data_IF_791820481219
#
_entry.id   IF_791820481219
#
_cell.length_a   1.000
_cell.length_b   1.000
_cell.length_c   1.000
_cell.angle_alpha   90.00
_cell.angle_beta   90.00
_cell.angle_gamma   90.00
#
_symmetry.space_group_name_H-M   'P 1'
#
loop_
_entity.id
_entity.type
_entity.pdbx_description
1 polymer ?
#
# COMPACT_ATOMS: atom_id res chain seq x y z
N UNK A 1 2.56 -15.64 -19.76
CA UNK A 1 3.45 -15.93 -18.06
C UNK A 1 2.50 -17.73 -17.84
N UNK A 2 3.48 -18.54 -17.96
CA UNK A 2 2.70 -19.94 -18.10
C UNK A 2 3.87 -20.70 -17.24
N UNK A 3 5.02 -20.36 -17.24
CA UNK A 3 5.77 -21.58 -16.71
C UNK A 3 6.52 -20.35 -15.53
N UNK A 4 6.52 -20.95 -14.67
CA UNK A 4 6.52 -20.55 -13.08
C UNK A 4 7.73 -21.03 -12.11
N UNK A 5 8.87 -20.52 -11.53
CA UNK A 5 9.12 -21.11 -10.15
C UNK A 5 9.56 -20.91 -9.35
N UNK A 6 9.41 -21.74 -8.09
CA UNK A 6 9.54 -21.47 -6.81
C UNK A 6 10.65 -20.06 -6.18
N UNK A 7 10.50 -18.90 -5.18
CA UNK A 7 11.50 -18.51 -4.52
C UNK A 7 10.91 -18.42 -3.29
N UNK A 8 11.59 -18.07 -2.24
CA UNK A 8 11.63 -17.48 -0.94
C UNK A 8 10.53 -16.54 -0.66
N UNK A 9 10.28 -16.53 0.65
CA UNK A 9 9.57 -15.27 0.91
C UNK A 9 9.70 -14.30 0.91
N UNK A 10 9.75 -12.98 -0.03
CA UNK A 10 9.58 -11.87 -0.26
C UNK A 10 9.70 -10.84 1.00
N UNK A 11 8.38 -10.71 1.23
CA UNK A 11 8.21 -10.39 2.93
C UNK A 11 7.50 -11.57 4.04
N UNK A 12 7.60 -11.24 5.21
CA UNK A 12 7.36 -12.01 6.19
C UNK A 12 7.01 -10.28 7.32
N UNK A 13 6.21 -11.14 8.22
CA UNK A 13 6.22 -10.54 9.74
C UNK A 13 7.23 -10.09 10.19
N UNK A 14 7.94 -8.86 10.61
CA UNK A 14 8.89 -8.86 11.40
C UNK A 14 8.81 -7.36 12.10
N UNK A 15 7.84 -6.90 11.25
CA UNK A 15 8.31 -4.89 12.56
C UNK A 15 7.02 -4.73 13.02
N UNK A 16 6.83 -3.70 13.94
CA UNK A 16 6.00 -3.06 14.48
C UNK A 16 4.68 -3.32 13.51
N UNK A 17 4.72 -2.39 12.33
CA UNK A 17 3.49 -1.75 11.43
C UNK A 17 3.22 -3.53 10.48
N UNK A 18 3.73 -4.50 10.96
CA UNK A 18 3.10 -5.66 9.65
C UNK A 18 3.33 -6.93 10.34
N UNK A 19 3.64 -7.02 11.81
CA UNK A 19 3.82 -8.10 13.18
C UNK A 19 2.70 -9.12 13.15
N UNK A 20 1.86 -8.26 12.40
CA UNK A 20 -0.19 -9.23 12.69
C UNK A 20 -0.34 -9.88 11.35
N UNK A 21 0.54 -9.38 10.32
CA UNK A 21 0.27 -9.80 8.94
C UNK A 21 0.62 -8.69 7.50
N UNK A 22 1.26 -9.08 6.59
CA UNK A 22 1.81 -8.80 5.60
C UNK A 22 0.10 -9.14 4.70
N UNK A 23 -0.05 -8.06 4.26
CA UNK A 23 -1.71 -8.08 3.12
C UNK A 23 -0.95 -7.94 1.61
N UNK A 24 -2.24 -7.80 1.35
CA UNK A 24 -2.35 -7.81 -0.26
C UNK A 24 -1.17 -5.90 -0.56
N UNK A 25 -1.26 -5.95 -1.82
CA UNK A 25 -0.51 -4.39 -2.21
C UNK A 25 0.09 -4.76 -3.47
N UNK A 26 0.71 -3.63 -3.95
CA UNK A 26 0.68 -3.19 -5.61
C UNK A 26 2.17 -3.14 -5.24
N UNK A 27 2.29 -3.65 -6.68
CA UNK A 27 4.00 -2.68 -7.44
C UNK A 27 3.86 -1.48 -8.00
N UNK A 28 4.78 -0.61 -7.71
CA UNK A 28 5.18 0.44 -8.82
C UNK A 28 6.43 0.46 -9.34
N UNK A 29 6.45 0.72 -10.74
CA UNK A 29 7.33 1.16 -11.15
C UNK A 29 8.13 2.44 -10.98
N UNK A 30 8.82 3.40 -10.40
CA UNK A 30 9.44 4.68 -10.70
C UNK A 30 10.05 4.64 -11.26
N UNK A 31 10.36 6.29 -11.70
CA UNK A 31 11.37 6.90 -12.33
C UNK A 31 12.90 5.87 -12.53
N UNK A 32 13.30 5.61 -13.52
CA UNK A 32 14.77 5.36 -13.20
C UNK A 32 14.79 3.21 -13.29
N UNK A 33 13.60 2.40 -13.54
CA UNK A 33 13.27 1.52 -13.72
C UNK A 33 13.58 1.16 -11.60
N UNK A 34 13.02 1.51 -10.90
CA UNK A 34 13.28 1.35 -9.35
C UNK A 34 11.71 0.40 -8.99
N UNK A 35 11.07 -0.62 -9.13
CA UNK A 35 10.36 -1.65 -8.29
C UNK A 35 9.96 -1.02 -6.63
N UNK A 36 8.78 -0.78 -6.55
CA UNK A 36 8.68 -0.21 -5.12
C UNK A 36 7.32 -0.70 -4.97
N UNK A 37 7.38 -1.65 -3.53
CA UNK A 37 5.86 -2.29 -3.04
C UNK A 37 4.92 -1.80 -2.11
N UNK A 38 3.91 -1.26 -2.26
CA UNK A 38 2.92 -0.80 -1.44
C UNK A 38 2.09 -1.71 -0.51
N UNK A 39 2.11 -2.06 0.28
CA UNK A 39 1.42 -2.96 1.00
C UNK A 39 0.78 -2.83 2.34
N UNK A 40 -0.66 -3.54 2.35
CA UNK A 40 -1.09 -3.32 4.05
C UNK A 40 -0.28 -4.17 5.26
N UNK A 41 -0.21 -3.89 6.26
CA UNK A 41 0.41 -4.49 7.09
C UNK A 41 -0.48 -4.33 8.38
N UNK A 42 -0.82 -5.61 9.24
CA UNK A 42 -1.20 -5.55 10.53
C UNK A 42 -0.47 -4.98 11.58
N UNK A 43 -0.81 -3.65 12.55
CA UNK A 43 0.17 -3.07 13.14
C UNK A 43 -0.12 -3.96 14.58
N UNK A 44 0.64 -3.52 15.53
CA UNK A 44 0.96 -3.92 17.34
C UNK A 44 -0.98 -4.28 17.66
N UNK A 45 -1.50 -3.54 17.24
CA UNK A 45 -2.63 -3.16 17.55
C UNK A 45 -4.11 -3.46 16.53
N UNK A 46 -3.58 -4.51 15.82
CA UNK A 46 -4.49 -5.00 14.77
C UNK A 46 -5.20 -3.57 13.94
N UNK A 47 -4.32 -2.78 13.79
CA UNK A 47 -4.85 -2.06 12.35
C UNK A 47 -4.26 -1.98 11.28
N UNK A 48 -4.92 -1.72 10.23
CA UNK A 48 -4.40 -2.07 8.96
C UNK A 48 -3.58 -0.61 8.17
N UNK A 49 -2.35 -0.64 8.44
CA UNK A 49 -1.52 0.27 7.81
C UNK A 49 -1.06 0.32 6.52
N UNK A 50 -0.57 1.09 5.64
CA UNK A 50 0.14 1.24 4.40
C UNK A 50 1.38 1.41 4.95
N UNK A 51 2.35 0.25 4.28
CA UNK A 51 3.77 0.40 4.12
C UNK A 51 4.30 0.26 3.17
N UNK A 52 5.63 0.21 3.18
CA UNK A 52 6.81 0.17 1.69
C UNK A 52 7.73 -0.43 1.82
N UNK A 53 8.14 -1.34 0.60
CA UNK A 53 8.91 -1.94 0.78
C UNK A 53 9.91 -1.98 -0.62
N UNK A 54 10.93 -1.77 -0.72
CA UNK A 54 11.93 -1.72 -1.70
C UNK A 54 12.73 -2.99 -2.13
N UNK A 55 13.00 -3.50 -3.48
CA UNK A 55 14.35 -4.82 -3.75
C UNK A 55 15.55 -4.04 -2.88
N UNK A 56 16.09 -5.17 -2.07
CA UNK A 56 17.41 -5.00 -0.97
C UNK A 56 18.51 -5.03 -2.53
N UNK A 57 18.26 -5.35 -3.33
CA UNK A 57 19.64 -5.35 -4.62
C UNK A 57 18.66 -5.32 -5.93
N UNK A 58 18.20 -4.08 -6.06
CA UNK A 58 18.40 -3.61 -7.46
C UNK A 58 18.34 -4.48 -8.79
N UNK A 59 20.05 -4.90 -8.71
CA UNK A 59 20.63 -5.67 -9.99
C UNK A 59 19.98 -6.93 -9.58
N UNK A 60 19.51 -7.39 -9.20
CA UNK A 60 19.23 -8.84 -8.88
C UNK A 60 17.74 -8.99 -10.20
N UNK A 61 18.22 -9.51 -10.75
CA UNK A 61 17.08 -9.73 -12.39
C UNK A 61 15.84 -10.30 -11.16
N UNK A 62 16.11 -11.16 -10.74
CA UNK A 62 15.03 -12.03 -9.28
C UNK A 62 14.21 -10.96 -8.56
N UNK A 63 14.71 -10.07 -7.71
CA UNK A 63 13.85 -9.58 -6.76
C UNK A 63 14.09 -10.37 -5.34
N UNK A 64 14.60 -10.86 -5.18
CA UNK A 64 14.31 -12.27 -4.19
C UNK A 64 14.26 -11.41 -3.00
N UNK A 65 15.22 -10.57 -2.55
CA UNK A 65 15.07 -10.04 -1.23
C UNK A 65 14.85 -8.82 -1.04
N UNK A 66 13.50 -8.37 -0.26
CA UNK A 66 13.31 -7.15 -0.59
C UNK A 66 12.95 -6.21 1.32
N UNK A 67 13.61 -5.42 1.38
CA UNK A 67 13.41 -4.22 2.56
C UNK A 67 12.60 -3.31 2.64
N UNK A 68 11.66 -3.44 4.02
CA UNK A 68 10.71 -2.72 4.35
C UNK A 68 12.23 -0.83 5.14
N UNK A 69 11.28 -0.48 4.41
CA UNK A 69 11.96 0.89 5.43
C UNK A 69 11.31 1.53 6.64
N UNK A 70 12.35 1.95 7.36
CA UNK A 70 12.28 2.54 9.24
C UNK A 70 10.79 3.47 9.06
N UNK A 71 10.45 3.71 7.96
CA UNK A 71 9.60 5.20 7.80
C UNK A 71 8.14 4.22 8.10
N UNK A 72 8.13 3.39 7.94
CA UNK A 72 6.87 2.90 8.10
C UNK A 72 6.28 2.72 9.28
N UNK A 73 4.60 2.61 9.25
CA UNK A 73 3.88 2.70 8.23
C UNK A 73 3.79 4.10 7.66
N UNK A 74 3.82 4.10 6.19
CA UNK A 74 3.81 5.45 5.29
C UNK A 74 2.58 6.24 5.55
N UNK A 75 1.32 5.74 5.84
CA UNK A 75 -0.15 6.12 6.17
C UNK A 75 -1.09 5.60 6.79
N UNK A 76 -1.42 5.66 7.75
CA UNK A 76 -2.64 5.42 8.78
C UNK A 76 -4.23 5.79 8.13
N UNK A 77 -5.18 5.06 8.92
CA UNK A 77 -6.52 5.41 8.35
C UNK A 77 -6.78 6.35 8.58
N UNK A 78 -7.52 7.25 8.07
CA UNK A 78 -8.00 8.67 8.22
C UNK A 78 -8.69 8.52 9.14
N UNK A 79 -9.11 9.75 9.90
CA UNK A 79 -9.63 10.33 10.75
C UNK A 79 -11.45 9.62 10.87
N UNK A 80 -11.91 8.93 10.94
CA UNK A 80 -12.95 8.13 10.57
C UNK A 80 -13.42 6.93 9.95
N UNK A 81 -11.93 6.75 9.66
CA UNK A 81 -11.68 5.23 8.65
C UNK A 81 -11.88 4.42 10.04
N UNK A 82 -12.30 3.22 9.74
CA UNK A 82 -12.07 2.05 10.67
C UNK A 82 -10.87 1.50 10.26
N UNK A 83 -9.68 1.25 11.50
CA UNK A 83 -8.53 0.79 11.33
C UNK A 83 -8.30 -0.77 10.61
N UNK A 84 -9.57 -1.28 11.12
CA UNK A 84 -9.91 -2.51 10.45
C UNK A 84 -10.40 -2.91 8.81
N UNK A 85 -10.24 -2.03 8.35
CA UNK A 85 -11.10 -1.46 7.11
C UNK A 85 -10.58 -0.65 6.48
N UNK A 86 -9.10 -0.79 5.87
CA UNK A 86 -8.01 -0.17 5.36
C UNK A 86 -7.12 -0.41 4.85
N UNK A 87 -7.20 -1.35 3.79
CA UNK A 87 -5.99 -2.32 3.34
C UNK A 87 -6.36 -1.95 1.53
N UNK A 88 -5.53 -2.71 0.75
CA UNK A 88 -5.10 -2.83 -0.48
C UNK A 88 -4.88 -1.64 -1.37
N UNK A 89 -3.67 -0.97 -0.96
CA UNK A 89 -3.05 -0.25 -2.13
C UNK A 89 -2.79 -0.75 -3.49
N UNK A 90 -3.06 0.05 -4.17
CA UNK A 90 -2.70 0.09 -5.51
C UNK A 90 -2.16 0.59 -6.27
N UNK A 91 -1.30 0.07 -7.64
CA UNK A 91 -0.23 0.72 -8.22
C UNK A 91 -0.48 2.19 -8.27
N UNK A 92 0.33 3.34 -8.10
CA UNK A 92 0.16 4.35 -8.23
C UNK A 92 0.18 4.75 -9.64
N UNK A 93 -0.47 5.91 -9.37
CA UNK A 93 -0.07 6.83 -10.90
C UNK A 93 0.29 8.12 -11.05
N UNK A 94 1.31 8.49 -11.85
CA UNK A 94 1.19 10.03 -11.68
C UNK A 94 0.73 10.72 -12.58
N UNK A 95 0.55 11.81 -11.98
CA UNK A 95 -0.18 13.20 -12.61
C UNK A 95 0.17 14.11 -13.25
N UNK A 96 -0.57 15.13 -14.20
CA UNK A 96 0.43 15.68 -14.94
C UNK A 96 0.67 17.22 -14.02
N UNK A 97 0.44 17.19 -12.92
CA UNK A 97 0.57 18.00 -11.55
C UNK A 97 2.13 17.66 -10.60
N UNK A 98 2.70 16.37 -11.03
CA UNK A 98 3.51 15.97 -10.65
C UNK A 98 3.37 15.37 -9.31
N UNK A 99 2.36 15.12 -9.02
CA UNK A 99 1.92 14.15 -7.60
C UNK A 99 1.50 13.08 -8.15
N UNK A 100 2.17 12.11 -7.15
CA UNK A 100 1.25 10.57 -7.36
C UNK A 100 0.16 10.18 -6.89
N UNK A 101 -0.51 9.43 -7.20
CA UNK A 101 -1.44 8.94 -6.78
C UNK A 101 -2.08 7.54 -5.81
N UNK A 102 -2.99 6.99 -5.15
CA UNK A 102 -2.75 5.80 -4.78
C UNK A 102 -4.68 5.57 -4.64
N UNK A 103 -5.06 4.12 -4.45
CA UNK A 103 -6.55 4.05 -3.74
C UNK A 103 -6.10 3.05 -3.04
N UNK A 104 -7.11 3.61 -1.62
CA UNK A 104 -6.53 2.28 -0.92
C UNK A 104 -8.37 2.07 -0.55
N UNK A 105 -8.49 0.48 -0.96
CA UNK A 105 -10.09 0.54 0.15
C UNK A 105 -10.34 0.30 1.18
N UNK A 106 -11.57 0.62 1.85
CA UNK A 106 -12.36 1.21 2.60
C UNK A 106 -13.26 0.90 2.56
N UNK A 107 -14.18 1.49 4.59
CA UNK A 107 -15.53 1.47 4.29
C UNK A 107 -15.74 2.68 5.05
N UNK A 108 -16.56 3.65 4.43
CA UNK A 108 -17.03 5.03 5.29
C UNK A 108 -18.42 4.95 5.35
N UNK A 109 -19.03 5.37 6.60
CA UNK A 109 -20.13 5.43 6.89
C UNK A 109 -21.47 4.68 6.61
N UNK A 110 -20.89 3.15 6.05
CA UNK A 110 -21.73 1.92 5.39
C UNK A 110 -21.71 2.38 3.26
N UNK A 111 -20.26 3.45 3.46
CA UNK A 111 -20.30 3.16 1.80
C UNK A 111 -19.25 2.97 1.92
N UNK A 112 -18.84 1.90 1.26
CA UNK A 112 -17.86 1.08 0.29
C UNK A 112 -16.46 2.24 -0.53
N UNK A 113 -15.48 2.86 -0.29
CA UNK A 113 -15.11 3.60 -0.80
C UNK A 113 -13.38 3.41 -1.10
N UNK A 114 -13.38 4.22 -2.27
CA UNK A 114 -11.91 4.43 -2.54
C UNK A 114 -11.19 6.11 -2.34
N UNK A 115 -10.13 5.79 -1.08
CA UNK A 115 -9.71 6.48 -0.58
C UNK A 115 -8.29 7.11 -1.49
N UNK A 116 -8.36 8.09 -1.40
CA UNK A 116 -7.49 9.31 -2.49
C UNK A 116 -6.25 9.59 -1.68
N UNK A 117 -5.30 8.72 -1.82
CA UNK A 117 -3.64 9.46 -1.17
C UNK A 117 -2.98 10.01 -2.61
N UNK A 118 -2.13 11.41 -2.02
CA UNK A 118 -1.66 11.69 -3.05
C UNK A 118 0.21 12.25 -2.02
N UNK A 119 1.08 12.06 -3.49
CA UNK A 119 2.43 12.27 -2.70
C UNK A 119 3.46 12.76 -4.14
N UNK A 120 4.22 13.67 -3.56
CA UNK A 120 5.04 14.13 -4.07
C UNK A 120 6.38 13.28 -4.40
N UNK A 121 6.84 12.86 -3.59
CA UNK A 121 8.27 12.42 -3.51
C UNK A 121 7.94 10.51 -3.07
N UNK A 122 6.82 10.31 -3.30
CA UNK A 122 6.50 8.32 -2.52
C UNK A 122 6.21 8.03 -1.61
N UNK A 123 6.73 8.91 -0.40
CA UNK A 123 7.28 8.82 0.63
C UNK A 123 6.27 9.63 2.01
N UNK A 124 5.61 10.63 1.06
CA UNK A 124 5.14 11.50 2.36
C UNK A 124 3.60 11.46 1.29
N UNK A 125 2.87 10.71 2.35
CA UNK A 125 1.13 10.31 1.84
C UNK A 125 0.21 11.52 2.06
N UNK A 126 -0.20 12.28 1.68
CA UNK A 126 -1.70 13.10 2.29
C UNK A 126 -3.21 12.32 1.83
N UNK A 127 -4.05 12.10 2.94
CA UNK A 127 -5.42 11.74 1.95
C UNK A 127 -5.75 13.27 1.35
N UNK A 128 -6.57 13.04 0.45
CA UNK A 128 -8.22 14.19 0.00
C UNK A 128 -9.14 14.44 0.25
N UNK A 129 -9.12 15.24 0.72
CA UNK A 129 -10.71 15.65 0.93
C UNK A 129 -11.59 14.87 0.90
N UNK A 130 -12.05 14.82 -0.58
CA UNK A 130 -13.04 13.96 -1.17
C UNK A 130 -12.20 12.05 -1.56
N UNK A 131 -13.08 11.96 -1.17
CA UNK A 131 -12.95 10.14 -1.86
C UNK A 131 -12.54 10.14 -3.25
N UNK A 132 -11.99 8.95 -3.80
CA UNK A 132 -11.91 9.09 -5.34
C UNK A 132 -13.36 8.48 -6.07
N UNK A 133 -14.37 7.70 -5.46
CA UNK A 133 -15.70 7.29 -5.50
C UNK A 133 -15.99 6.34 -4.12
N UNK A 134 -17.34 6.55 -3.92
CA UNK A 134 -17.93 5.75 -2.95
C UNK A 134 -19.01 5.39 -3.58
N UNK A 135 -19.85 4.12 -3.25
CA UNK A 135 -21.26 3.67 -3.34
C UNK A 135 -21.68 2.71 -2.08
N UNK A 136 -22.95 2.86 -1.56
CA UNK A 136 -23.82 1.95 -0.65
C UNK A 136 -24.51 0.97 -1.35
N UNK A 137 -24.56 0.38 0.28
CA UNK A 137 -24.85 -0.96 0.44
C UNK A 137 -23.87 -2.23 -0.51
N UNK A 138 -22.55 -1.60 -0.61
CA UNK A 138 -21.55 -2.90 -0.96
C UNK A 138 -20.78 -3.31 0.05
N UNK A 139 -20.81 -2.95 1.51
CA UNK A 139 -19.67 -3.04 2.61
C UNK A 139 -18.21 -2.89 1.80
N UNK A 140 -17.49 -3.26 2.81
CA UNK A 140 -16.17 -2.67 2.55
C UNK A 140 -15.63 -3.28 1.12
N UNK A 141 -14.94 -2.24 0.24
CA UNK A 141 -14.15 -2.22 -0.85
C UNK A 141 -12.36 -3.27 -0.66
N UNK A 142 -11.94 -4.00 -1.19
CA UNK A 142 -10.75 -4.68 -1.28
C UNK A 142 -10.48 -4.59 -2.76
#
# INVERSE_FOLDING_TARGET
>A
MVNWFRLDVAMAPTDSFDVNGCWSGSATILPGNKPVMLYTGIDINNVQVQNIAVPKNSSDPLLVEWKKLDKNPLILPPNGINGTSFRDPTTAWLGKDGYWRILVGSERSNLGTALLFRSKDFMTWTASENNFHSAPDTGIWE
#
